data_IF_048434995964
#
_entry.id   IF_048434995964
#
_cell.length_a   1.000
_cell.length_b   1.000
_cell.length_c   1.000
_cell.angle_alpha   90.00
_cell.angle_beta   90.00
_cell.angle_gamma   90.00
#
_symmetry.space_group_name_H-M   'P 1'
#
loop_
_entity.id
_entity.type
_entity.pdbx_description
1 polymer ?
#
# COMPACT_ATOMS: atom_id res chain seq x y z
N UNK A 1 20.24 6.51 15.80
CA UNK A 1 18.93 5.64 15.49
C UNK A 1 18.50 6.80 13.58
N UNK A 2 17.84 6.21 13.11
CA UNK A 2 17.52 6.98 11.80
C UNK A 2 15.95 6.86 11.84
N UNK A 3 15.53 8.49 11.49
CA UNK A 3 14.07 8.87 11.65
C UNK A 3 13.75 8.49 10.11
N UNK A 4 12.38 8.02 10.43
CA UNK A 4 12.00 7.17 9.06
C UNK A 4 9.91 7.59 8.73
N UNK A 5 9.88 7.62 7.59
CA UNK A 5 8.52 7.98 7.42
C UNK A 5 7.95 7.11 6.50
N UNK A 6 7.30 5.80 6.14
CA UNK A 6 6.62 4.83 5.63
C UNK A 6 5.73 5.28 4.50
N UNK A 7 6.12 4.81 3.18
CA UNK A 7 5.00 5.43 2.47
C UNK A 7 4.45 4.78 1.56
N UNK A 8 3.30 3.25 1.18
CA UNK A 8 2.87 2.91 0.31
C UNK A 8 2.08 3.29 -0.98
N UNK A 9 2.44 3.32 -1.60
CA UNK A 9 1.77 3.84 -3.15
C UNK A 9 0.74 2.98 -3.63
N UNK A 10 -0.42 3.38 -3.89
CA UNK A 10 -1.39 2.57 -4.44
C UNK A 10 -2.70 3.03 -5.24
N UNK A 11 -3.27 2.24 -6.04
CA UNK A 11 -4.96 2.69 -6.44
C UNK A 11 -5.66 2.23 -5.39
N UNK A 12 -5.92 1.78 -4.24
CA UNK A 12 -6.46 1.19 -3.18
C UNK A 12 -8.11 1.52 -3.67
N UNK A 13 -8.24 0.68 -4.62
CA UNK A 13 -9.42 0.30 -5.37
C UNK A 13 -10.20 -1.24 -4.42
N UNK A 14 -10.81 -0.81 -3.56
CA UNK A 14 -10.32 -0.65 -1.78
C UNK A 14 -9.55 -0.46 -1.84
N UNK A 15 -9.05 0.05 -0.56
CA UNK A 15 -7.82 -0.27 0.33
C UNK A 15 -8.46 -1.72 1.34
N UNK A 16 -7.78 -2.48 1.73
CA UNK A 16 -7.92 -3.70 2.10
C UNK A 16 -6.98 -4.24 3.25
N UNK A 17 -7.00 -5.39 4.32
CA UNK A 17 -6.57 -5.40 5.23
C UNK A 17 -4.65 -5.16 5.33
N UNK A 18 -4.55 -5.92 4.27
CA UNK A 18 -3.27 -6.55 3.64
C UNK A 18 -2.34 -4.96 3.25
N UNK A 19 -2.58 -4.12 2.82
CA UNK A 19 -2.04 -2.55 2.58
C UNK A 19 -1.82 -2.46 4.66
N UNK A 20 -2.78 -2.45 5.09
CA UNK A 20 -2.21 -1.89 6.45
C UNK A 20 -1.22 -3.15 7.54
N UNK A 21 -1.78 -4.53 7.15
CA UNK A 21 -0.63 -5.51 7.67
C UNK A 21 0.54 -5.31 7.15
N UNK A 22 0.87 -4.91 5.77
CA UNK A 22 1.78 -4.69 5.15
C UNK A 22 3.02 -3.40 6.25
N UNK A 23 2.18 -2.07 6.26
CA UNK A 23 2.62 -1.18 6.54
C UNK A 23 3.27 -1.30 8.33
N UNK A 24 2.69 -2.16 8.53
CA UNK A 24 2.67 -2.21 10.25
C UNK A 24 4.12 -3.72 10.27
N UNK A 25 4.16 -4.35 9.64
CA UNK A 25 4.99 -5.27 9.55
C UNK A 25 6.20 -5.14 9.48
N UNK A 26 6.35 -4.19 8.03
CA UNK A 26 7.52 -3.13 7.67
C UNK A 26 8.30 -2.58 8.47
N UNK A 27 7.16 -1.61 9.88
CA UNK A 27 7.71 -0.63 10.85
C UNK A 27 8.21 -1.66 11.89
N UNK A 28 7.55 -2.82 12.14
CA UNK A 28 8.15 -3.95 12.82
C UNK A 28 9.19 -3.90 12.83
N UNK A 29 9.73 -4.95 11.53
CA UNK A 29 10.92 -5.10 11.03
C UNK A 29 12.29 -3.96 10.77
N UNK A 30 11.63 -2.85 10.57
CA UNK A 30 12.77 -1.81 10.57
C UNK A 30 13.13 -1.32 12.12
N UNK A 31 11.78 -1.50 12.93
CA UNK A 31 12.52 -1.21 14.46
C UNK A 31 13.01 -2.28 14.76
N UNK A 32 12.97 -3.40 15.11
CA UNK A 32 13.45 -4.34 15.67
C UNK A 32 15.05 -4.57 16.06
N UNK A 33 16.02 -4.10 15.36
CA UNK A 33 17.38 -4.03 15.35
C UNK A 33 17.74 -2.55 15.65
N UNK A 34 16.65 -1.52 16.60
CA UNK A 34 16.98 -0.77 16.77
C UNK A 34 17.60 0.73 15.90
N UNK A 35 17.69 -0.01 14.93
CA UNK A 35 18.44 0.99 13.24
C UNK A 35 17.28 2.32 13.01
N UNK A 36 15.54 1.95 13.27
CA UNK A 36 14.60 3.12 12.77
C UNK A 36 14.31 3.60 13.96
N UNK A 37 13.74 5.00 13.81
CA UNK A 37 12.44 5.52 14.56
C UNK A 37 11.21 5.74 13.76
N UNK A 38 10.53 4.89 13.25
CA UNK A 38 9.44 5.24 12.16
C UNK A 38 8.39 6.06 12.76
N UNK A 39 8.55 7.24 12.43
CA UNK A 39 7.48 8.61 12.72
C UNK A 39 6.28 8.52 12.27
N UNK A 40 6.14 7.84 11.19
CA UNK A 40 4.76 7.88 10.82
C UNK A 40 4.59 7.36 9.02
N UNK A 41 3.35 6.61 8.79
CA UNK A 41 2.68 5.48 7.59
C UNK A 41 1.81 6.62 7.00
N UNK A 42 1.86 6.46 5.51
CA UNK A 42 1.04 6.64 4.91
C UNK A 42 0.69 6.13 3.18
N UNK A 43 -0.61 5.95 3.20
CA UNK A 43 -1.51 5.64 1.77
C UNK A 43 -0.93 6.37 0.72
N UNK A 44 -0.36 6.71 -0.12
CA UNK A 44 -0.60 7.62 -1.10
C UNK A 44 -1.15 7.26 -2.87
N UNK A 45 -2.53 8.02 -2.43
CA UNK A 45 -3.14 7.07 -3.02
C UNK A 45 -3.14 7.92 -4.81
N UNK A 46 -3.22 7.02 -5.56
CA UNK A 46 -3.02 7.66 -7.30
C UNK A 46 -4.22 8.24 -7.52
N UNK A 47 -4.26 9.09 -8.60
CA UNK A 47 -5.38 9.65 -8.88
C UNK A 47 -6.68 8.90 -10.10
N UNK A 48 -7.82 9.40 -10.33
CA UNK A 48 -8.53 8.50 -10.89
C UNK A 48 -8.38 8.24 -12.38
N UNK A 49 -7.90 8.64 -12.60
CA UNK A 49 -7.67 8.70 -14.26
C UNK A 49 -6.65 7.75 -14.62
N UNK A 50 -5.25 7.40 -13.74
CA UNK A 50 -4.42 6.74 -13.22
C UNK A 50 -5.24 5.57 -13.06
N UNK A 51 -6.08 5.40 -12.14
CA UNK A 51 -6.82 4.28 -11.68
C UNK A 51 -7.80 3.86 -12.89
N UNK A 52 -8.66 4.72 -13.26
CA UNK A 52 -9.55 4.09 -14.66
C UNK A 52 -8.81 3.87 -15.30
N UNK A 53 -7.50 4.46 -16.45
CA UNK A 53 -6.57 3.70 -17.03
C UNK A 53 -6.23 2.29 -16.95
N UNK A 54 -5.51 1.86 -15.10
CA UNK A 54 -5.28 0.73 -15.21
C UNK A 54 -6.56 -0.41 -14.92
N UNK A 55 -7.68 0.25 -15.07
CA UNK A 55 -9.14 -0.86 -14.66
C UNK A 55 -9.76 -0.98 -16.12
N UNK A 56 -9.36 -0.18 -17.21
CA UNK A 56 -10.06 -0.19 -18.27
C UNK A 56 -9.80 -1.27 -19.15
N UNK A 57 -8.91 -2.29 -19.05
CA UNK A 57 -8.58 -3.46 -19.87
C UNK A 57 -9.39 -4.67 -18.88
N UNK A 58 -9.59 -4.43 -18.12
CA UNK A 58 -10.27 -5.63 -17.17
C UNK A 58 -11.50 -5.40 -16.90
N UNK A 59 -12.13 -4.03 -17.85
CA UNK A 59 -13.95 -4.42 -17.43
C UNK A 59 -14.44 -4.08 -16.03
N UNK A 60 -13.13 -3.06 -15.10
CA UNK A 60 -13.47 -3.06 -13.34
C UNK A 60 -13.89 -2.06 -12.75
N UNK A 61 -15.10 -1.49 -11.97
CA UNK A 61 -15.34 -0.73 -11.71
C UNK A 61 -14.04 0.72 -10.88
N UNK A 62 -14.14 2.20 -10.74
CA UNK A 62 -12.92 2.80 -10.20
C UNK A 62 -13.75 3.59 -9.33
N UNK A 63 -13.55 3.34 -7.71
CA UNK A 63 -13.83 4.23 -6.88
C UNK A 63 -13.37 5.56 -6.93
N UNK A 64 -14.41 6.64 -6.37
CA UNK A 64 -13.90 7.75 -6.88
C UNK A 64 -12.89 7.63 -5.78
N UNK A 65 -11.52 9.47 -5.98
CA UNK A 65 -11.02 9.55 -5.50
C UNK A 65 -11.57 9.43 -3.87
N UNK A 66 -12.03 10.87 -3.87
CA UNK A 66 -12.81 11.20 -2.20
C UNK A 66 -13.26 10.06 -1.46
N UNK A 67 -13.76 8.67 -2.33
CA UNK A 67 -13.92 7.87 -1.33
C UNK A 67 -12.86 7.03 -0.98
N UNK A 68 -12.06 7.01 -1.97
CA UNK A 68 -10.44 6.05 -1.54
C UNK A 68 -9.77 6.42 -0.46
N UNK A 69 -10.02 8.01 -0.57
CA UNK A 69 -9.70 8.66 0.76
C UNK A 69 -10.21 8.42 2.13
N UNK A 70 -11.65 8.25 1.90
CA UNK A 70 -12.34 8.21 2.91
C UNK A 70 -12.07 6.79 4.09
N UNK A 71 -12.03 5.44 2.42
CA UNK A 71 -11.70 4.54 3.10
C UNK A 71 -10.33 4.16 3.64
N UNK A 72 -9.43 4.98 2.95
CA UNK A 72 -7.94 4.67 3.93
C UNK A 72 -8.35 5.56 5.37
N UNK A 73 -8.98 6.63 5.48
CA UNK A 73 -9.32 6.98 7.10
C UNK A 73 -9.79 6.07 7.79
N UNK A 74 -10.89 5.33 7.78
CA UNK A 74 -12.07 4.51 8.26
C UNK A 74 -10.85 2.77 8.31
N UNK A 75 -9.78 2.91 7.79
CA UNK A 75 -8.92 1.81 7.67
C UNK A 75 -7.91 2.26 8.86
N UNK A 76 -7.72 2.89 8.63
CA UNK A 76 -6.36 3.39 10.14
C UNK A 76 -6.53 3.93 11.25
N UNK A 77 -8.48 4.08 11.46
CA UNK A 77 -8.93 4.67 12.50
C UNK A 77 -8.36 3.97 13.47
N UNK A 78 -8.44 3.05 13.88
CA UNK A 78 -7.94 2.16 15.05
C UNK A 78 -6.57 1.70 15.05
N UNK A 79 -6.31 2.95 14.27
CA UNK A 79 -4.14 2.35 14.11
C UNK A 79 -3.28 3.49 14.53
N UNK A 80 -3.30 3.76 16.06
CA UNK A 80 -2.53 5.14 16.79
C UNK A 80 -1.40 5.68 15.88
N UNK A 81 0.07 4.83 15.64
CA UNK A 81 1.27 5.30 14.69
C UNK A 81 0.33 5.63 13.49
N UNK A 82 -0.58 5.24 12.40
CA UNK A 82 -1.09 5.56 11.28
C UNK A 82 -1.91 6.75 11.60
N UNK A 83 -2.82 6.55 12.43
CA UNK A 83 -4.08 8.04 12.84
C UNK A 83 -3.01 9.12 12.71
N UNK A 84 -2.24 9.16 13.95
CA UNK A 84 -1.35 9.91 14.53
C UNK A 84 -0.54 10.69 13.91
N UNK A 85 -0.35 10.16 12.49
CA UNK A 85 1.19 10.34 11.53
C UNK A 85 1.29 11.61 11.49
N UNK A 86 2.28 12.66 11.27
CA UNK A 86 2.25 13.94 11.37
C UNK A 86 1.37 14.35 10.08
N UNK A 87 0.62 15.50 9.84
CA UNK A 87 -0.28 16.15 9.19
C UNK A 87 -1.01 14.83 7.93
N UNK A 88 -1.19 13.81 8.85
CA UNK A 88 -1.97 13.02 8.47
C UNK A 88 -3.92 13.34 7.87
N UNK A 89 -3.81 14.07 8.61
CA UNK A 89 -5.75 14.90 8.15
C UNK A 89 -5.48 15.85 6.79
N UNK A 90 -4.35 16.60 6.79
CA UNK A 90 -4.13 17.47 5.86
C UNK A 90 -3.55 16.42 4.48
N UNK A 91 -2.78 15.31 4.97
CA UNK A 91 -2.63 14.23 3.28
C UNK A 91 -3.61 13.54 3.03
N UNK A 92 -5.14 13.46 4.05
CA UNK A 92 -6.34 12.57 3.36
C UNK A 92 -7.17 13.59 2.67
N UNK A 93 -6.92 15.04 2.64
CA UNK A 93 -7.79 15.55 1.94
C UNK A 93 -7.55 15.99 0.50
N UNK A 94 -6.61 15.20 -0.22
CA UNK A 94 -6.72 15.27 -1.73
C UNK A 94 -4.72 14.09 -2.25
N UNK A 95 -4.86 13.63 -3.04
CA UNK A 95 -4.04 13.38 -3.65
C UNK A 95 -2.40 13.77 -4.20
N UNK A 96 -1.38 13.25 -3.83
CA UNK A 96 0.07 14.19 -4.74
C UNK A 96 0.25 12.76 -5.60
N UNK A 97 -0.44 12.15 -6.19
CA UNK A 97 0.00 11.67 -7.83
C UNK A 97 0.87 10.16 -7.48
N UNK A 98 1.74 10.04 -6.49
CA UNK A 98 2.43 9.29 -6.63
C UNK A 98 3.21 9.36 -4.81
N UNK A 99 3.82 8.08 -4.26
CA UNK A 99 4.66 7.83 -3.23
C UNK A 99 5.71 8.95 -2.84
N UNK A 100 6.13 8.47 -3.59
CA UNK A 100 7.42 9.68 -4.02
C UNK A 100 6.82 11.34 -3.75
N UNK A 101 6.14 12.11 -4.53
CA UNK A 101 5.36 13.30 -4.74
C UNK A 101 4.56 13.51 -3.27
N UNK A 102 4.20 12.35 -2.67
CA UNK A 102 3.68 12.29 -1.18
C UNK A 102 5.27 12.55 0.29
N UNK A 103 5.87 11.98 -0.15
CA UNK A 103 7.39 12.00 0.71
C UNK A 103 7.84 13.22 0.49
N UNK A 104 7.74 14.26 -0.70
CA UNK A 104 8.80 15.63 -1.18
C UNK A 104 7.83 16.67 -0.85
N UNK A 105 6.12 16.26 -0.37
CA UNK A 105 5.33 17.15 0.30
C UNK A 105 5.48 17.13 1.78
N UNK A 106 5.73 16.13 2.39
CA UNK A 106 5.95 16.13 3.51
C UNK A 106 7.34 16.03 4.41
N UNK A 107 8.57 16.05 3.38
CA UNK A 107 9.84 16.57 3.77
C UNK A 107 9.51 18.36 4.19
N UNK A 108 8.79 19.12 2.93
CA UNK A 108 8.48 20.21 3.00
C UNK A 108 8.16 20.82 4.21
N UNK A 109 6.90 19.84 4.63
CA UNK A 109 6.01 20.46 5.84
C UNK A 109 6.69 20.00 7.26
N UNK A 110 7.43 18.81 7.03
CA UNK A 110 8.06 18.60 8.52
C UNK A 110 9.54 19.62 8.60
N UNK A 111 9.95 20.57 7.56
CA UNK A 111 11.62 20.92 7.64
C UNK A 111 12.51 20.47 8.29
N UNK A 112 12.39 18.99 7.94
CA UNK A 112 13.63 18.63 8.69
C UNK A 112 14.06 17.36 7.21
N UNK A 113 15.26 17.74 7.32
CA UNK A 113 15.56 16.63 6.06
C UNK A 113 16.56 15.53 6.34
N UNK A 114 16.55 15.17 7.40
CA UNK A 114 17.48 14.17 8.48
C UNK A 114 16.38 12.87 8.17
N UNK A 115 15.06 13.26 8.66
CA UNK A 115 14.33 12.38 8.30
C UNK A 115 14.08 12.00 6.82
N UNK A 116 14.13 10.54 6.62
CA UNK A 116 14.44 9.34 5.65
C UNK A 116 12.77 9.15 5.00
N UNK A 117 12.27 9.15 3.52
CA UNK A 117 11.03 8.42 3.14
C UNK A 117 11.82 7.09 2.96
N UNK A 118 10.92 6.45 3.03
CA UNK A 118 11.04 4.50 3.08
C UNK A 118 9.58 4.60 2.10
N UNK A 119 10.06 4.01 1.14
CA UNK A 119 8.89 3.86 -0.10
C UNK A 119 8.64 2.55 -0.10
N UNK A 120 7.48 1.65 0.12
CA UNK A 120 6.58 0.65 0.01
C UNK A 120 6.89 0.16 -1.51
N UNK A 121 7.58 -0.79 -1.53
CA UNK A 121 7.13 -1.56 -3.14
C UNK A 121 6.76 -3.25 -2.73
N UNK A 122 5.44 -3.75 -3.61
CA UNK A 122 5.39 -5.00 -3.61
C UNK A 122 6.76 -5.72 -4.52
N UNK A 123 6.97 -6.95 -4.24
CA UNK A 123 7.86 -7.72 -4.99
C UNK A 123 7.90 -7.22 -6.49
N UNK A 124 6.70 -7.55 -6.79
CA UNK A 124 6.11 -7.33 -8.59
C UNK A 124 6.74 -6.20 -9.53
N UNK A 125 6.85 -5.05 -8.67
CA UNK A 125 7.40 -3.22 -8.67
C UNK A 125 9.16 -3.79 -8.22
N UNK A 126 9.65 -4.44 -7.91
CA UNK A 126 10.73 -5.10 -7.95
C UNK A 126 11.85 -5.37 -8.83
N UNK A 127 11.00 -5.43 -9.90
CA UNK A 127 11.48 -5.82 -11.15
C UNK A 127 10.73 -5.12 -12.27
N UNK A 128 11.77 -4.31 -13.38
CA UNK A 128 11.63 -3.29 -14.15
C UNK A 128 11.83 -3.78 -15.76
N UNK A 129 11.21 -4.56 -16.19
CA UNK A 129 11.77 -4.76 -17.92
C UNK A 129 12.75 -5.74 -17.81
N UNK A 130 12.66 -6.81 -16.92
CA UNK A 130 13.45 -8.01 -16.34
C UNK A 130 14.22 -7.36 -15.60
N UNK A 131 14.65 -6.33 -15.43
CA UNK A 131 16.17 -5.82 -14.44
C UNK A 131 15.52 -5.47 -13.56
N UNK A 132 16.03 -5.85 -12.32
CA UNK A 132 16.18 -5.68 -10.66
C UNK A 132 16.30 -3.66 -10.51
N UNK A 133 15.25 -3.31 -10.04
CA UNK A 133 15.56 -1.94 -9.35
C UNK A 133 17.13 -1.58 -8.82
N UNK A 134 17.09 -2.15 -7.71
CA UNK A 134 18.90 -2.07 -6.92
C UNK A 134 20.12 -2.42 -8.04
N UNK A 135 19.35 -2.84 -8.94
CA UNK A 135 20.88 -3.16 -9.63
C UNK A 135 20.63 -1.18 -11.23
N UNK A 136 20.27 -0.34 -10.75
CA UNK A 136 19.79 0.75 -11.33
C UNK A 136 20.45 1.96 -11.00
N UNK A 137 20.92 2.52 -11.21
CA UNK A 137 21.53 3.84 -10.50
C UNK A 137 20.29 4.79 -11.12
N UNK A 138 19.64 5.59 -9.94
CA UNK A 138 18.80 7.32 -10.29
C UNK A 138 19.63 8.23 -9.76
N UNK A 139 20.51 8.75 -10.88
CA UNK A 139 21.50 9.97 -10.55
C UNK A 139 20.40 10.93 -10.38
N UNK A 140 20.41 12.04 -9.77
CA UNK A 140 19.87 13.39 -9.44
C UNK A 140 18.75 13.07 -8.56
N UNK A 141 17.90 11.98 -8.19
CA UNK A 141 16.93 11.78 -7.00
C UNK A 141 16.92 11.86 -5.72
N UNK A 142 16.39 12.44 -5.44
CA UNK A 142 16.35 12.41 -3.50
C UNK A 142 16.63 11.26 -3.15
N UNK A 143 17.60 11.35 -2.08
CA UNK A 143 17.49 9.48 -1.80
C UNK A 143 16.33 9.41 -1.11
N UNK A 144 15.71 8.15 -1.36
CA UNK A 144 14.71 7.31 -1.13
C UNK A 144 14.75 5.91 -0.58
N UNK A 145 14.94 5.30 0.31
CA UNK A 145 14.77 3.38 0.61
C UNK A 145 13.61 3.86 -0.02
N UNK A 146 13.84 2.51 -0.98
CA UNK A 146 13.06 0.93 -1.27
C UNK A 146 13.05 0.34 -0.64
N UNK A 147 11.70 0.00 0.10
CA UNK A 147 11.43 -1.13 0.62
C UNK A 147 10.57 -2.39 -0.26
N UNK A 148 11.30 -3.12 -0.69
CA UNK A 148 10.52 -4.35 -1.40
C UNK A 148 10.50 -4.88 -0.53
N UNK A 149 8.85 -6.15 -0.21
CA UNK A 149 8.01 -6.79 0.09
C UNK A 149 7.65 -7.76 -0.87
N UNK A 150 8.66 -9.07 -1.15
CA UNK A 150 8.10 -10.29 -1.46
C UNK A 150 7.14 -10.86 -0.56
N UNK A 151 5.53 -11.54 -0.62
CA UNK A 151 4.95 -11.84 -0.56
C UNK A 151 4.81 -13.52 -0.23
N UNK A 152 4.78 -13.87 0.54
CA UNK A 152 4.70 -15.48 0.80
C UNK A 152 3.78 -16.21 -0.55
N UNK A 153 4.06 -16.41 -1.34
CA UNK A 153 2.59 -17.30 -1.94
C UNK A 153 2.91 -18.94 -1.80
N UNK A 154 1.86 -19.90 -1.57
CA UNK A 154 1.53 -21.22 -1.51
C UNK A 154 2.64 -22.03 -2.69
N UNK A 155 3.17 -21.22 -3.62
CA UNK A 155 4.29 -22.41 -4.66
C UNK A 155 5.30 -21.71 -4.74
N UNK A 156 6.19 -22.05 -4.00
CA UNK A 156 7.57 -22.34 -4.33
C UNK A 156 8.24 -20.86 -5.12
N UNK A 157 7.82 -19.91 -5.23
CA UNK A 157 8.64 -19.14 -6.16
C UNK A 157 9.12 -18.06 -5.46
N UNK A 158 10.38 -18.23 -3.73
CA UNK A 158 11.14 -17.56 -2.82
C UNK A 158 12.29 -16.98 -3.85
N UNK A 159 12.19 -16.00 -5.24
CA UNK A 159 13.23 -16.13 -6.16
C UNK A 159 14.15 -14.69 -5.72
N UNK A 160 12.46 -13.55 -5.23
CA UNK A 160 13.33 -12.45 -4.92
C UNK A 160 14.32 -11.97 -4.16
N UNK A 161 13.81 -12.13 -2.75
CA UNK A 161 14.82 -12.12 -1.93
C UNK A 161 16.38 -13.14 -2.19
N UNK A 162 16.33 -14.71 -2.73
CA UNK A 162 17.32 -15.36 -2.99
C UNK A 162 17.94 -14.66 -3.97
N UNK A 163 17.26 -13.94 -5.06
CA UNK A 163 17.85 -13.04 -6.04
C UNK A 163 18.79 -11.74 -5.67
N UNK A 164 18.31 -11.46 -4.97
CA UNK A 164 18.61 -10.09 -4.26
C UNK A 164 19.44 -10.16 -3.50
N UNK A 165 19.83 -11.68 -2.63
CA UNK A 165 20.73 -11.71 -2.32
C UNK A 165 22.28 -12.44 -3.39
N UNK A 166 21.99 -13.01 -4.11
CA UNK A 166 23.42 -13.35 -5.02
C UNK A 166 23.14 -12.27 -5.54
N UNK A 167 22.98 -10.95 -5.49
CA UNK A 167 23.49 -10.02 -6.40
C UNK A 167 23.85 -9.31 -5.19
N UNK A 168 24.03 -9.18 -4.04
CA UNK A 168 24.32 -8.44 -2.87
C UNK A 168 26.05 -9.38 -2.51
N UNK A 169 25.91 -10.69 -2.78
CA UNK A 169 27.01 -11.45 -2.73
C UNK A 169 28.09 -11.10 -3.91
N UNK A 170 27.53 -10.80 -5.24
CA UNK A 170 28.39 -10.47 -6.21
C UNK A 170 28.41 -8.47 -6.38
N UNK A 171 27.79 -7.86 -5.75
CA UNK A 171 28.32 -6.77 -5.25
C UNK A 171 27.73 -6.06 -6.85
N UNK A 172 26.16 -6.52 -7.49
CA UNK A 172 25.97 -6.17 -8.54
C UNK A 172 24.52 -4.76 -7.95
N UNK A 173 24.76 -4.95 -6.58
CA UNK A 173 23.57 -3.49 -5.92
C UNK A 173 24.50 -2.47 -5.97
N UNK A 174 24.05 -1.27 -6.94
CA UNK A 174 24.95 -0.30 -7.28
C UNK A 174 24.27 0.90 -5.65
N UNK A 175 23.46 0.78 -5.18
CA UNK A 175 23.21 1.76 -4.04
C UNK A 175 22.68 0.61 -2.94
N UNK A 176 23.53 0.00 -1.55
CA UNK A 176 22.13 -0.50 -1.00
C UNK A 176 22.02 0.12 -0.15
N UNK A 177 22.43 1.35 0.09
CA UNK A 177 21.94 2.07 1.44
C UNK A 177 20.77 2.65 1.23
N UNK A 178 20.10 2.20 -0.33
CA UNK A 178 18.73 2.89 -0.64
C UNK A 178 17.55 1.70 -0.93
N UNK A 179 18.24 0.31 -0.56
CA UNK A 179 17.40 -0.57 -0.55
C UNK A 179 17.79 -1.16 0.41
N UNK A 180 16.53 -1.92 1.10
CA UNK A 180 16.06 -2.89 1.49
C UNK A 180 15.45 -3.75 1.11
N UNK A 181 15.71 -5.13 1.21
CA UNK A 181 14.66 -5.57 0.58
C UNK A 181 14.33 -6.89 2.10
N UNK A 182 12.61 -6.79 2.30
CA UNK A 182 11.95 -7.53 3.54
C UNK A 182 11.46 -9.11 3.00
N UNK A 183 11.79 -10.10 3.45
CA UNK A 183 10.52 -11.25 3.63
C UNK A 183 9.65 -11.54 4.44
N UNK A 184 8.42 -11.09 4.17
CA UNK A 184 7.51 -10.66 4.98
C UNK A 184 6.20 -11.96 4.96
N UNK A 185 6.28 -12.39 5.92
CA UNK A 185 4.66 -13.52 6.09
C UNK A 185 3.63 -12.99 6.01
N UNK A 186 3.83 -12.18 4.81
CA UNK A 186 1.85 -11.45 4.60
C UNK A 186 0.95 -12.44 3.75
N UNK A 187 -0.18 -12.70 3.70
CA UNK A 187 -1.09 -13.39 2.82
C UNK A 187 -0.99 -12.72 1.46
N UNK A 188 -1.63 -12.89 0.84
CA UNK A 188 -1.70 -12.36 -0.63
C UNK A 188 -3.21 -12.10 -0.75
N UNK A 189 -3.77 -10.65 -0.97
CA UNK A 189 -4.88 -10.32 -1.23
C UNK A 189 -4.59 -9.23 -2.11
N UNK A 190 -5.30 -9.59 -3.29
CA UNK A 190 -5.58 -8.58 -4.49
C UNK A 190 -6.76 -7.60 -3.99
N UNK A 191 -6.57 -6.37 -4.20
CA UNK A 191 -7.93 -5.34 -4.47
C UNK A 191 -9.16 -6.19 -5.47
N UNK A 192 -8.73 -7.00 -6.97
CA UNK A 192 -9.39 -7.35 -7.65
C UNK A 192 -9.69 -8.23 -7.19
N UNK A 193 -9.73 -9.40 -6.21
CA UNK A 193 -10.36 -10.10 -5.40
C UNK A 193 -11.59 -9.79 -4.57
N UNK A 194 -10.83 -8.69 -3.84
CA UNK A 194 -12.01 -7.60 -3.04
C UNK A 194 -13.42 -7.21 -4.03
N UNK A 195 -12.92 -6.25 -5.76
CA UNK A 195 -13.56 -5.93 -6.37
C UNK A 195 -14.61 -6.75 -6.92
N UNK A 196 -14.24 -8.35 -7.22
CA UNK A 196 -15.35 -9.32 -7.91
C UNK A 196 -16.17 -9.37 -6.37
N UNK A 197 -15.83 -9.55 -5.36
CA UNK A 197 -17.17 -9.53 -4.29
C UNK A 197 -17.69 -8.67 -3.95
N UNK A 198 -17.18 -7.33 -4.09
CA UNK A 198 -17.88 -6.06 -4.08
C UNK A 198 -19.54 -5.64 -4.91
N UNK A 199 -18.53 -6.66 -6.54
CA UNK A 199 -19.38 -6.54 -7.15
C UNK A 199 -20.94 -7.43 -7.56
N UNK A 200 -20.61 -8.71 -6.59
CA UNK A 200 -21.29 -9.38 -5.89
C UNK A 200 -22.09 -9.41 -5.20
N UNK A 201 -21.97 -8.42 -4.25
CA UNK A 201 -22.96 -7.64 -3.27
C UNK A 201 -23.47 -6.90 -3.53
N UNK A 202 -22.74 -5.96 -4.61
CA UNK A 202 -24.20 -4.54 -5.80
C UNK A 202 -25.05 -5.58 -6.39
N UNK A 203 -25.28 -6.31 -7.01
CA UNK A 203 -25.69 -7.13 -7.83
C UNK A 203 -26.76 -7.93 -7.02
N UNK A 204 -27.02 -7.84 -5.59
CA UNK A 204 -27.56 -8.80 -4.73
C UNK A 204 -27.95 -8.15 -3.86
N UNK A 205 -28.41 -7.09 -4.33
CA UNK A 205 -29.40 -5.49 -3.46
C UNK A 205 -30.84 -5.73 -3.26
N UNK A 206 -31.08 -6.93 -3.74
CA UNK A 206 -32.42 -7.31 -3.73
C UNK A 206 -32.89 -8.39 -2.20
N UNK A 207 -31.65 -9.08 -2.37
CA UNK A 207 -31.49 -10.31 -1.30
C UNK A 207 -30.87 -10.14 -0.52
N UNK A 208 -31.14 -9.81 0.87
CA UNK A 208 -30.95 -9.04 1.91
C UNK A 208 -29.54 -10.08 2.88
N UNK A 209 -29.84 -11.74 2.33
CA UNK A 209 -29.43 -12.62 3.02
C UNK A 209 -28.16 -13.08 1.91
N UNK A 210 -28.23 -12.75 0.82
CA UNK A 210 -27.08 -13.15 0.22
C UNK A 210 -25.93 -11.62 0.21
N UNK A 211 -26.44 -10.28 0.65
CA UNK A 211 -25.59 -9.39 0.65
C UNK A 211 -25.14 -9.45 2.28
N UNK A 212 -25.61 -9.88 3.25
CA UNK A 212 -25.18 -10.65 4.75
C UNK A 212 -24.07 -11.69 4.66
N UNK A 213 -24.39 -12.91 3.80
CA UNK A 213 -23.52 -13.16 3.57
C UNK A 213 -22.19 -12.92 2.95
N UNK A 214 -22.13 -12.27 2.05
CA UNK A 214 -20.62 -11.83 1.26
C UNK A 214 -19.87 -10.79 2.16
N UNK A 215 -20.73 -9.76 2.80
CA UNK A 215 -20.37 -9.17 3.60
C UNK A 215 -19.25 -9.50 4.89
N UNK A 216 -20.11 -10.79 5.16
CA UNK A 216 -19.79 -11.31 6.23
C UNK A 216 -18.33 -12.28 5.88
N UNK A 217 -18.22 -12.67 4.30
CA UNK A 217 -16.84 -13.68 3.98
C UNK A 217 -15.94 -12.36 3.86
N UNK A 218 -16.38 -11.29 3.45
CA UNK A 218 -15.15 -10.19 3.14
C UNK A 218 -14.86 -9.66 4.27
N UNK A 219 -15.11 -9.66 5.95
CA UNK A 219 -15.15 -9.24 7.03
C UNK A 219 -14.48 -10.34 7.71
N UNK A 220 -15.04 -11.42 8.15
CA UNK A 220 -15.14 -12.34 9.07
C UNK A 220 -14.11 -13.28 8.48
N UNK A 221 -15.08 -14.24 7.36
CA UNK A 221 -14.14 -15.61 6.87
C UNK A 221 -13.15 -15.48 6.30
N UNK A 222 -12.56 -14.30 5.16
CA UNK A 222 -11.46 -14.01 4.29
C UNK A 222 -10.81 -12.48 5.08
N UNK A 223 -11.28 -12.44 5.74
CA UNK A 223 -10.52 -10.74 6.87
C UNK A 223 -10.46 -10.10 5.82
N UNK A 224 -11.02 -9.56 4.47
CA UNK A 224 -10.28 -9.17 3.12
C UNK A 224 -10.77 -7.01 3.76
N UNK A 225 -11.66 -6.78 4.27
CA UNK A 225 -11.93 -5.25 5.11
C UNK A 225 -12.03 -5.42 5.89
N UNK A 226 -11.29 -4.23 6.80
CA UNK A 226 -11.97 -3.92 7.99
C UNK A 226 -13.61 -3.90 7.88
N UNK A 227 -14.47 -3.95 9.08
CA UNK A 227 -16.06 -3.34 9.21
C UNK A 227 -16.07 -1.86 9.05
N UNK A 228 -15.50 -0.77 9.15
CA UNK A 228 -15.45 0.02 9.16
C UNK A 228 -15.73 0.65 7.56
N UNK A 229 -14.72 0.57 7.00
CA UNK A 229 -14.20 0.10 5.33
C UNK A 229 -15.50 -0.24 4.65
N UNK A 230 -16.25 -1.66 5.47
CA UNK A 230 -17.04 -1.99 4.47
C UNK A 230 -18.50 -0.84 4.82
N UNK A 231 -18.56 -0.63 6.00
CA UNK A 231 -19.81 -0.04 7.01
C UNK A 231 -20.22 1.15 5.54
N UNK A 232 -18.72 1.86 5.11
CA UNK A 232 -18.45 3.31 4.29
C UNK A 232 -19.11 2.97 3.28
N UNK A 233 -18.71 2.08 2.65
CA UNK A 233 -18.94 1.32 0.75
C UNK A 233 -20.47 0.81 1.00
N UNK A 234 -21.20 0.66 1.71
CA UNK A 234 -22.86 0.98 2.00
C UNK A 234 -23.41 2.14 2.11
N UNK A 235 -22.71 2.75 2.82
CA UNK A 235 -23.37 4.39 3.01
C UNK A 235 -23.44 4.88 1.74
N UNK A 236 -22.45 4.42 1.20
CA UNK A 236 -22.21 5.72 -0.42
C UNK A 236 -22.74 4.98 -1.72
N UNK A 237 -22.81 3.71 -1.17
CA UNK A 237 -23.47 3.05 -3.08
C UNK A 237 -23.53 3.76 -3.94
N UNK A 238 -24.19 4.71 -4.03
CA UNK A 238 -24.74 5.49 -5.28
C UNK A 238 -24.03 6.52 -5.74
N UNK A 239 -23.24 6.33 -5.05
CA UNK A 239 -22.20 7.84 -5.54
C UNK A 239 -20.36 7.08 -5.51
N UNK A 240 -20.69 5.65 -5.14
CA UNK A 240 -18.78 5.27 -4.76
C UNK A 240 -18.11 5.38 -6.00
N UNK A 241 -18.69 4.70 -7.41
CA UNK A 241 -18.28 4.58 -8.59
C UNK A 241 -18.31 5.98 -9.60
N UNK A 242 -17.29 5.75 -10.78
CA UNK A 242 -16.93 6.58 -11.58
C UNK A 242 -16.66 5.43 -12.79
#
# INVERSE_FOLDING_TARGET
>A
MKEGIIILGGAFNPVHTQHIALLCLVKQELEVNGQWNILGGYLAVAPDGYVRHKLHSRNERTIKLKHRLALIHEAITDIPWLINSPFQEEMLKQHDGSAFALGQRLKRLLKNDNIQIIILAGGDRMISNGIPIWRRSFPNRLPVIRVGVERIMNDNNNKLFEYWQQDLNKNLILNPEEFILLNLPIQSVSSSIVRIYLNQWFNAKEDSKKQFDIENDLININSFLHSSVMNYIKNNQDDLYI
#
